data_IF_024492685525
#
_entry.id   IF_024492685525
#
_cell.length_a   1.000
_cell.length_b   1.000
_cell.length_c   1.000
_cell.angle_alpha   90.00
_cell.angle_beta   90.00
_cell.angle_gamma   90.00
#
_symmetry.space_group_name_H-M   'P 1'
#
loop_
_entity.id
_entity.type
_entity.pdbx_description
1 polymer ?
#
# COMPACT_ATOMS: atom_id res chain seq x y z
N UNK A 1 -7.36 -13.95 1.56
CA UNK A 1 -6.21 -12.71 0.67
C UNK A 1 -7.58 -11.44 0.22
N UNK A 2 -7.08 -10.67 -0.07
CA UNK A 2 -7.99 -9.25 -0.18
C UNK A 2 -8.99 -9.90 -1.25
N UNK A 3 -8.78 -10.69 -2.50
CA UNK A 3 -10.13 -10.85 -3.35
C UNK A 3 -11.58 -11.64 -2.38
N UNK A 4 -10.39 -11.74 -0.91
CA UNK A 4 -12.07 -13.02 -0.57
C UNK A 4 -13.03 -12.20 0.49
N UNK A 5 -12.51 -10.51 0.86
CA UNK A 5 -13.19 -10.04 1.48
C UNK A 5 -14.83 -9.35 0.87
N UNK A 6 -15.44 -9.79 1.72
CA UNK A 6 -17.04 -9.89 1.74
C UNK A 6 -17.03 -8.61 2.45
N UNK A 7 -18.51 -8.61 2.21
CA UNK A 7 -20.07 -7.23 2.94
C UNK A 7 -19.57 -7.38 4.52
N UNK A 8 -19.69 -8.87 4.46
CA UNK A 8 -20.16 -9.76 5.91
C UNK A 8 -18.74 -9.19 6.80
N UNK A 9 -17.36 -9.59 6.37
CA UNK A 9 -16.38 -9.36 7.09
C UNK A 9 -15.79 -7.70 7.55
N UNK A 10 -16.72 -6.82 6.62
CA UNK A 10 -16.35 -5.32 6.98
C UNK A 10 -17.74 -4.97 8.16
N UNK A 11 -18.74 -5.77 8.06
CA UNK A 11 -20.16 -5.98 9.20
C UNK A 11 -19.41 -6.05 10.95
N UNK A 12 -18.26 -7.41 10.66
CA UNK A 12 -17.65 -7.89 11.91
C UNK A 12 -16.86 -6.97 12.17
N UNK A 13 -15.79 -5.94 11.45
CA UNK A 13 -15.51 -4.84 11.98
C UNK A 13 -16.02 -3.82 12.89
N UNK A 14 -17.19 -3.96 12.56
CA UNK A 14 -18.32 -2.95 12.98
C UNK A 14 -18.72 -3.50 14.32
N UNK A 15 -19.34 -5.19 14.03
CA UNK A 15 -19.69 -5.54 15.46
C UNK A 15 -18.71 -5.90 16.82
N UNK A 16 -17.69 -6.36 16.31
CA UNK A 16 -16.32 -6.33 16.91
C UNK A 16 -15.37 -5.29 17.85
N UNK A 17 -16.37 -4.00 17.17
CA UNK A 17 -15.81 -2.69 17.19
C UNK A 17 -14.26 -2.02 17.08
N UNK A 18 -13.50 -2.87 16.13
CA UNK A 18 -11.89 -2.75 16.19
C UNK A 18 -11.62 -1.78 15.66
N UNK A 19 -11.16 -1.03 16.59
CA UNK A 19 -10.12 -0.02 16.17
C UNK A 19 -9.44 0.49 15.41
N UNK A 20 -9.34 1.86 15.13
CA UNK A 20 -8.54 1.91 13.80
C UNK A 20 -7.09 1.59 14.95
N UNK A 21 -5.92 0.94 13.70
CA UNK A 21 -4.51 0.70 14.45
C UNK A 21 -3.08 1.21 13.64
N UNK A 22 -2.49 0.83 13.62
CA UNK A 22 -1.08 0.91 12.67
C UNK A 22 -1.43 0.37 11.04
N UNK A 23 -2.03 -0.97 10.97
CA UNK A 23 -2.69 -1.27 9.77
C UNK A 23 -3.86 -1.24 9.55
N UNK A 24 -4.73 -0.46 10.04
CA UNK A 24 -6.25 0.05 9.63
C UNK A 24 -6.66 1.28 9.90
N UNK A 25 -7.15 1.80 8.96
CA UNK A 25 -7.71 3.18 8.85
C UNK A 25 -8.99 3.67 8.14
N UNK A 26 -10.02 3.87 8.86
CA UNK A 26 -10.98 4.55 8.24
C UNK A 26 -11.61 5.57 7.57
N UNK A 27 -12.40 5.24 6.88
CA UNK A 27 -12.31 7.12 6.16
C UNK A 27 -14.05 6.83 5.67
N UNK A 28 -14.98 7.64 6.28
CA UNK A 28 -16.04 7.80 5.35
C UNK A 28 -16.59 8.52 3.74
N UNK A 29 -15.30 8.98 3.53
CA UNK A 29 -15.14 9.19 2.14
C UNK A 29 -14.18 9.52 1.43
N UNK A 30 -14.23 8.98 -0.29
CA UNK A 30 -13.09 9.33 -0.86
C UNK A 30 -12.52 10.65 -0.68
N UNK A 31 -11.11 10.34 -1.18
CA UNK A 31 -10.37 11.93 -1.16
C UNK A 31 -10.63 12.69 -2.19
N UNK A 32 -11.65 13.82 -2.03
CA UNK A 32 -11.54 14.94 -3.16
C UNK A 32 -10.58 15.45 -3.99
N UNK A 33 -10.81 15.91 -5.51
CA UNK A 33 -9.91 16.55 -5.99
C UNK A 33 -9.01 18.15 -5.15
N UNK A 34 -9.35 18.20 -4.29
CA UNK A 34 -8.75 19.34 -3.80
C UNK A 34 -7.30 19.19 -2.97
N UNK A 35 -6.77 20.41 -3.11
CA UNK A 35 -5.38 19.88 -2.42
C UNK A 35 -5.07 19.49 -1.22
N UNK A 36 -6.07 20.10 -0.15
CA UNK A 36 -6.12 19.59 1.18
C UNK A 36 -6.11 18.05 1.39
N UNK A 37 -7.60 17.72 0.57
CA UNK A 37 -7.92 16.08 0.45
C UNK A 37 -6.40 15.47 0.04
N UNK A 38 -6.36 15.39 -1.33
CA UNK A 38 -4.96 14.88 -1.83
C UNK A 38 -3.82 14.80 -1.14
N UNK A 39 -3.46 15.96 -0.32
CA UNK A 39 -2.56 15.76 1.01
C UNK A 39 -2.62 14.95 2.05
N UNK A 40 -3.80 14.93 2.58
CA UNK A 40 -4.69 14.12 3.69
C UNK A 40 -4.16 12.68 3.12
N UNK A 41 -4.82 12.26 2.25
CA UNK A 41 -4.70 11.20 1.46
C UNK A 41 -3.37 10.36 1.26
N UNK A 42 -2.38 11.26 0.56
CA UNK A 42 -0.65 11.04 0.06
C UNK A 42 -0.13 10.68 1.40
N UNK A 43 -0.48 11.38 2.18
CA UNK A 43 0.17 11.32 3.85
C UNK A 43 -0.28 10.16 4.12
N UNK A 44 -1.30 9.48 4.20
CA UNK A 44 -1.52 8.25 4.46
C UNK A 44 -1.10 7.33 4.42
N UNK A 45 -1.21 7.45 2.72
CA UNK A 45 -0.82 5.82 1.73
C UNK A 45 0.90 6.26 2.04
N UNK A 46 1.78 7.28 2.24
CA UNK A 46 3.14 7.22 2.54
C UNK A 46 3.60 6.32 3.55
N UNK A 47 2.63 6.97 4.78
CA UNK A 47 2.93 6.66 6.04
C UNK A 47 2.52 4.84 6.56
N UNK A 48 1.79 4.35 5.32
CA UNK A 48 1.50 2.68 5.23
C UNK A 48 2.70 2.37 5.10
N UNK A 49 2.99 3.18 3.31
CA UNK A 49 3.76 2.01 2.95
C UNK A 49 5.54 2.12 3.50
N UNK A 50 6.12 3.81 4.08
CA UNK A 50 6.96 3.27 4.21
C UNK A 50 7.72 2.75 5.79
N UNK A 51 6.25 2.35 6.41
CA UNK A 51 6.11 1.46 7.95
C UNK A 51 6.02 -0.05 7.66
N UNK A 52 4.92 -0.74 7.80
CA UNK A 52 4.15 -1.88 7.86
C UNK A 52 3.07 -2.36 6.76
N UNK A 53 2.93 -1.09 6.21
CA UNK A 53 1.80 -1.47 5.35
C UNK A 53 0.26 -1.91 6.06
N UNK A 54 -1.01 -1.56 5.75
CA UNK A 54 -2.47 -2.03 6.36
C UNK A 54 -3.11 -1.73 5.05
N UNK A 55 -4.58 -1.77 5.56
CA UNK A 55 -5.72 -1.17 4.65
C UNK A 55 -6.26 0.11 4.93
N UNK A 56 -6.47 1.10 3.90
CA UNK A 56 -7.91 2.17 3.96
C UNK A 56 -8.70 1.80 3.54
N UNK A 57 -9.54 1.54 4.58
CA UNK A 57 -11.13 1.18 4.22
C UNK A 57 -11.95 2.69 4.43
N UNK A 58 -12.38 3.21 3.24
CA UNK A 58 -13.51 3.95 2.48
C UNK A 58 -14.78 3.52 2.56
N UNK A 59 -15.48 4.66 3.32
CA UNK A 59 -17.04 4.26 3.18
C UNK A 59 -17.74 3.77 4.47
N UNK A 60 -17.02 3.90 5.53
CA UNK A 60 -17.02 3.50 6.82
C UNK A 60 -16.87 4.62 7.65
N UNK A 61 -17.42 5.38 8.39
CA UNK A 61 -18.31 5.55 9.84
C UNK A 61 -17.45 5.82 10.65
N UNK A 62 -16.67 6.85 11.49
CA UNK A 62 -16.11 6.66 12.90
C UNK A 62 -16.82 7.33 13.95
N UNK A 63 -17.02 7.13 15.11
CA UNK A 63 -17.45 7.96 16.07
C UNK A 63 -16.39 8.42 16.41
N UNK A 64 -16.56 9.94 16.40
CA UNK A 64 -14.91 10.78 17.00
C UNK A 64 -14.93 10.74 17.99
N UNK A 65 -16.11 10.18 19.18
CA UNK A 65 -15.39 10.22 20.69
C UNK A 65 -14.82 9.06 21.28
N UNK A 66 -15.18 7.89 20.42
CA UNK A 66 -14.78 6.33 20.84
C UNK A 66 -13.75 5.77 20.30
N UNK A 67 -13.28 6.56 19.19
CA UNK A 67 -12.46 6.06 17.83
C UNK A 67 -13.05 4.65 17.07
N UNK A 68 -14.03 3.78 17.86
CA UNK A 68 -14.90 3.14 16.89
C UNK A 68 -15.43 3.15 15.53
N UNK A 69 -15.40 2.25 14.22
CA UNK A 69 -16.56 2.22 13.21
C UNK A 69 -17.94 1.79 13.83
N UNK A 70 -18.83 3.05 13.26
CA UNK A 70 -19.94 3.28 13.45
C UNK A 70 -21.14 3.00 12.70
N UNK A 71 -20.75 2.85 11.56
CA UNK A 71 -21.52 2.66 10.17
C UNK A 71 -20.86 2.24 8.55
N UNK A 72 -21.15 1.50 7.91
CA UNK A 72 -20.82 1.52 6.58
C UNK A 72 -21.40 1.36 5.64
N UNK A 73 -22.01 2.84 5.52
CA UNK A 73 -23.14 3.25 4.80
C UNK A 73 -22.69 3.44 2.99
N UNK A 74 -20.90 2.77 2.91
CA UNK A 74 -20.32 2.83 2.09
C UNK A 74 -20.62 4.32 0.86
N UNK A 75 -20.26 4.31 -0.20
CA UNK A 75 -20.14 5.61 -0.85
C UNK A 75 -20.56 5.53 -2.05
N UNK A 76 -21.88 6.45 -2.91
CA UNK A 76 -22.15 6.74 -3.69
C UNK A 76 -21.86 7.28 -4.78
N UNK A 77 -21.13 6.32 -5.91
CA UNK A 77 -20.09 6.87 -6.94
C UNK A 77 -20.95 6.45 -8.37
N UNK A 78 -20.97 6.97 -9.34
CA UNK A 78 -21.52 6.60 -10.53
C UNK A 78 -20.43 5.73 -11.27
N UNK A 79 -19.26 5.85 -11.19
CA UNK A 79 -18.53 4.80 -11.69
C UNK A 79 -17.17 4.40 -11.06
N UNK A 80 -17.43 3.60 -9.88
CA UNK A 80 -15.75 2.80 -9.14
C UNK A 80 -15.11 2.69 -9.05
N UNK A 81 -14.93 2.13 -10.51
CA UNK A 81 -13.77 1.42 -11.46
C UNK A 81 -12.79 3.12 -11.77
N UNK A 82 -13.59 3.89 -11.85
CA UNK A 82 -12.86 5.08 -12.68
C UNK A 82 -12.30 5.76 -11.06
N UNK A 83 -13.31 5.69 -10.30
CA UNK A 83 -12.01 6.14 -8.96
C UNK A 83 -10.98 5.24 -7.96
N UNK A 84 -10.99 4.09 -8.61
CA UNK A 84 -10.04 3.36 -8.36
C UNK A 84 -8.57 3.88 -9.58
N UNK A 85 -8.90 4.18 -10.61
CA UNK A 85 -7.92 4.48 -11.32
C UNK A 85 -7.49 6.14 -11.04
N UNK A 86 -8.33 7.16 -10.54
CA UNK A 86 -8.36 8.39 -9.62
C UNK A 86 -6.71 8.04 -8.18
N UNK A 87 -7.27 7.25 -8.05
CA UNK A 87 -6.65 7.48 -6.34
C UNK A 87 -4.95 6.52 -6.92
N UNK A 88 -4.87 5.80 -8.28
CA UNK A 88 -3.91 5.36 -8.59
C UNK A 88 -3.22 6.20 -9.04
N UNK A 89 -3.91 7.31 -10.02
CA UNK A 89 -2.98 8.56 -10.24
C UNK A 89 -3.06 9.78 -9.49
N UNK A 90 -3.48 9.76 -8.61
CA UNK A 90 -3.14 10.47 -7.29
C UNK A 90 -2.00 10.33 -6.58
N UNK A 91 -1.40 8.82 -6.28
CA UNK A 91 -0.75 8.21 -5.86
C UNK A 91 0.72 8.23 -6.69
N UNK A 92 0.44 7.64 -7.97
CA UNK A 92 1.61 8.13 -8.91
C UNK A 92 2.28 9.60 -9.47
N UNK A 93 0.98 10.63 -9.11
CA UNK A 93 1.37 11.91 -9.25
C UNK A 93 1.96 12.87 -8.11
N UNK A 94 1.76 11.84 -7.02
CA UNK A 94 1.82 12.88 -5.36
C UNK A 94 2.82 12.27 -4.73
N UNK A 95 3.46 11.01 -5.09
CA UNK A 95 4.83 10.77 -4.42
C UNK A 95 5.93 10.09 -5.04
N UNK A 96 7.14 10.34 -4.27
CA UNK A 96 8.55 9.99 -4.91
C UNK A 96 9.29 9.16 -3.78
N UNK A 97 10.14 7.75 -3.86
CA UNK A 97 10.01 7.84 -5.33
C UNK A 97 8.44 7.27 -6.03
N UNK A 98 7.96 6.66 -6.94
CA UNK A 98 6.00 6.08 -6.78
C UNK A 98 6.82 4.95 -6.85
N UNK A 99 5.79 5.21 -6.10
CA UNK A 99 5.22 3.29 -5.43
C UNK A 99 4.76 2.24 -6.54
N UNK A 100 5.67 1.23 -6.67
CA UNK A 100 5.54 -0.21 -7.60
C UNK A 100 4.25 -0.78 -7.22
N UNK A 101 3.29 -1.02 -8.20
CA UNK A 101 1.86 -1.56 -8.62
C UNK A 101 1.80 -2.46 -7.86
N UNK A 102 3.29 -3.42 -7.36
CA UNK A 102 2.74 -4.40 -6.18
C UNK A 102 2.05 -3.60 -4.89
N UNK A 103 2.65 -2.95 -4.88
CA UNK A 103 2.58 -1.78 -3.34
C UNK A 103 1.17 -1.48 -2.99
N UNK A 104 -0.01 -1.75 -3.85
CA UNK A 104 -1.30 -1.11 -3.62
C UNK A 104 -2.00 -1.78 -4.27
N UNK A 105 -3.23 -1.76 -4.04
CA UNK A 105 -4.63 -2.87 -4.56
C UNK A 105 -5.60 -2.67 -4.43
N UNK A 106 -6.50 -2.34 -4.80
CA UNK A 106 -7.66 -1.92 -4.20
C UNK A 106 -8.64 -2.60 -4.45
N UNK A 107 -9.91 -3.24 -3.56
CA UNK A 107 -11.20 -3.97 -3.52
C UNK A 107 -11.94 -2.98 -3.86
N UNK A 108 -12.80 -3.47 -4.39
CA UNK A 108 -14.25 -2.70 -4.48
C UNK A 108 -15.45 -3.90 -3.47
N UNK A 109 -16.23 -3.34 -2.86
CA UNK A 109 -17.31 -4.25 -2.58
C UNK A 109 -18.30 -3.53 -2.78
N UNK A 110 -19.54 -3.84 -3.54
CA UNK A 110 -21.09 -3.30 -3.97
C UNK A 110 -21.72 -3.94 -2.43
N UNK A 111 -22.60 -2.77 -2.37
CA UNK A 111 -23.57 -3.55 -1.26
C UNK A 111 -24.66 -3.42 -1.73
N UNK A 112 -25.63 -3.65 -0.97
CA UNK A 112 -27.00 -3.87 -1.33
C UNK A 112 -27.77 -2.59 -1.06
N UNK A 113 -27.30 -1.38 -0.95
CA UNK A 113 -28.12 -0.28 -1.38
C UNK A 113 -27.61 0.63 -2.36
N UNK A 114 -27.12 -0.45 -3.22
CA UNK A 114 -26.17 -0.01 -4.28
C UNK A 114 -24.74 1.51 -3.93
N UNK A 115 -24.28 1.23 -2.91
CA UNK A 115 -23.10 2.42 -2.36
C UNK A 115 -21.97 1.06 -2.33
N UNK A 116 -20.92 1.80 -2.50
CA UNK A 116 -19.32 0.96 -2.30
C UNK A 116 -18.58 1.49 -1.49
N UNK A 117 -18.43 0.05 -0.68
CA UNK A 117 -16.90 0.40 -0.06
C UNK A 117 -15.89 -0.12 -0.61
N UNK A 118 -14.58 0.66 -0.54
CA UNK A 118 -13.21 1.00 -1.35
C UNK A 118 -12.36 0.27 -0.19
N UNK A 119 -11.62 -0.97 -0.18
CA UNK A 119 -10.37 -0.95 0.46
C UNK A 119 -8.94 -1.37 -0.23
N UNK A 120 -8.59 -0.19 -0.16
CA UNK A 120 -7.08 0.23 -0.51
C UNK A 120 -6.36 -0.42 0.42
N UNK A 121 -5.61 -1.83 0.15
CA UNK A 121 -4.41 -2.24 0.37
C UNK A 121 -3.23 -2.09 0.52
N UNK A 122 -2.60 -1.61 1.12
CA UNK A 122 -0.77 -0.95 0.86
C UNK A 122 -0.36 -1.68 2.25
N UNK A 123 1.23 -2.37 1.18
CA UNK A 123 2.03 -3.27 1.51
C UNK A 123 2.97 -2.27 1.97
N UNK A 124 3.95 -2.67 2.80
CA UNK A 124 5.50 -2.38 3.21
C UNK A 124 6.36 -2.16 2.00
N UNK A 125 6.54 -0.60 0.77
CA UNK A 125 7.46 -0.91 0.14
C UNK A 125 8.95 -1.47 0.26
N UNK A 126 9.40 -1.63 -1.14
CA UNK A 126 10.95 -2.30 -0.83
C UNK A 126 11.76 -1.32 -1.40
N UNK A 127 11.01 0.03 -1.76
CA UNK A 127 12.04 0.80 -2.61
C UNK A 127 11.55 2.30 -1.52
N UNK A 128 11.47 2.32 0.07
CA UNK A 128 11.59 2.76 1.06
C UNK A 128 12.81 3.78 0.85
N UNK A 129 13.08 4.85 0.78
CA UNK A 129 12.14 6.03 2.05
C UNK A 129 11.01 6.79 0.93
N UNK A 130 9.86 6.65 0.77
CA UNK A 130 8.75 7.57 -0.17
C UNK A 130 8.32 8.66 0.67
N UNK A 131 8.48 9.76 -0.58
CA UNK A 131 7.80 11.41 0.28
C UNK A 131 6.62 11.57 -0.16
N UNK A 132 5.72 12.61 -0.12
CA UNK A 132 4.77 13.61 -0.93
C UNK A 132 6.09 14.41 -1.70
N UNK A 133 5.25 14.41 -3.26
CA UNK A 133 5.86 15.66 -3.93
C UNK A 133 5.48 16.42 -4.02
N UNK A 134 3.95 17.04 -3.74
CA UNK A 134 2.94 18.10 -4.02
C UNK A 134 3.44 19.24 -3.38
N UNK A 135 3.26 20.21 -4.82
CA UNK A 135 4.32 21.37 -4.84
C UNK A 135 5.53 21.58 -3.93
N UNK A 136 6.20 21.00 -4.10
CA UNK A 136 7.61 20.78 -3.84
C UNK A 136 7.96 20.93 -2.41
N UNK A 137 6.97 20.61 -1.38
CA UNK A 137 7.17 20.38 -0.14
C UNK A 137 7.13 18.57 0.58
N UNK A 138 8.17 18.33 0.41
CA UNK A 138 8.75 16.94 0.51
C UNK A 138 8.88 16.57 2.35
N UNK A 139 7.44 16.09 1.85
CA UNK A 139 7.62 15.46 3.61
C UNK A 139 7.42 13.88 3.28
N UNK A 140 8.61 13.03 4.31
CA UNK A 140 8.33 11.82 4.71
C UNK A 140 7.23 11.37 5.81
N UNK A 141 6.51 10.79 5.82
CA UNK A 141 5.97 10.29 7.02
C UNK A 141 5.43 9.17 7.07
N UNK A 142 5.48 8.34 8.52
CA UNK A 142 5.59 7.34 9.05
C UNK A 142 4.29 7.34 9.79
N UNK A 143 3.90 5.66 10.57
CA UNK A 143 2.35 5.39 11.18
C UNK A 143 3.07 4.89 12.63
N UNK A 144 2.67 5.77 13.59
CA UNK A 144 2.51 5.41 15.62
C UNK A 144 0.88 4.38 15.07
N UNK A 145 1.04 4.37 16.73
CA UNK A 145 -0.34 3.13 16.59
C UNK A 145 -1.61 3.69 15.74
N UNK A 146 -2.21 5.34 16.03
CA UNK A 146 -3.01 5.25 15.97
C UNK A 146 -3.20 6.77 14.61
N UNK A 147 -2.02 7.22 14.30
CA UNK A 147 -1.61 8.49 14.04
C UNK A 147 -0.16 8.32 12.70
N UNK A 148 -0.72 9.12 11.63
CA UNK A 148 0.54 9.45 10.97
C UNK A 148 0.64 10.83 11.17
N UNK A 149 2.82 10.80 10.95
CA UNK A 149 3.83 11.73 11.35
C UNK A 149 4.51 12.39 10.86
N UNK A 150 5.14 13.36 10.50
CA UNK A 150 6.43 13.89 9.73
C UNK A 150 7.61 12.97 10.48
N UNK A 151 8.08 12.34 9.65
CA UNK A 151 9.15 11.82 10.00
C UNK A 151 10.62 12.78 10.19
N UNK A 152 11.05 11.93 11.30
CA UNK A 152 12.73 13.05 11.64
C UNK A 152 13.55 12.25 10.98
N UNK A 153 14.63 13.64 11.44
CA UNK A 153 16.14 13.23 10.75
C UNK A 153 16.96 11.78 10.98
N UNK A 154 16.24 11.30 12.15
CA UNK A 154 17.30 10.22 12.71
C UNK A 154 16.14 9.01 12.24
N UNK A 155 15.05 8.92 11.91
CA UNK A 155 14.42 7.91 11.37
C UNK A 155 14.43 7.87 10.20
N UNK A 156 14.74 8.70 9.29
CA UNK A 156 15.05 9.01 7.81
C UNK A 156 16.21 8.27 7.64
N UNK A 157 17.37 8.74 8.32
CA UNK A 157 18.40 8.43 8.51
C UNK A 157 18.66 6.68 8.56
N UNK A 158 17.61 6.02 9.21
CA UNK A 158 17.45 4.67 10.02
C UNK A 158 17.00 3.79 9.00
N UNK A 159 15.86 4.49 8.46
CA UNK A 159 14.85 3.85 7.17
C UNK A 159 15.66 3.60 5.88
N UNK A 160 16.99 4.92 5.39
CA UNK A 160 17.52 4.62 4.10
C UNK A 160 18.73 3.30 4.80
N UNK A 161 19.16 3.57 5.80
CA UNK A 161 20.26 2.32 5.86
C UNK A 161 19.47 0.93 5.90
N UNK A 162 18.30 0.86 6.30
CA UNK A 162 17.69 -0.26 6.56
C UNK A 162 17.29 -0.97 5.08
N UNK A 163 17.41 -0.08 4.29
CA UNK A 163 16.59 -0.16 2.71
C UNK A 163 17.89 -0.96 2.03
N UNK A 164 19.26 0.05 2.46
CA UNK A 164 20.34 -0.29 1.32
C UNK A 164 20.99 -1.88 1.74
N UNK A 165 20.62 -2.01 3.26
CA UNK A 165 21.01 -3.65 3.45
C UNK A 165 19.94 -4.72 2.95
N UNK A 166 18.70 -4.32 2.75
CA UNK A 166 17.67 -5.14 2.68
C UNK A 166 18.39 -5.29 0.78
N UNK A 167 18.40 -4.13 -0.04
CA UNK A 167 18.37 -4.08 -1.67
C UNK A 167 20.02 -5.11 -1.60
N UNK A 168 21.15 -5.33 -0.69
CA UNK A 168 22.41 -5.79 -0.53
C UNK A 168 22.28 -7.48 -0.59
N UNK A 169 21.18 -7.47 0.35
CA UNK A 169 21.45 -9.27 0.81
C UNK A 169 20.22 -9.47 -0.64
N UNK A 170 19.39 -8.76 -1.08
CA UNK A 170 18.67 -9.11 -2.09
C UNK A 170 19.58 -9.56 -2.93
N UNK A 171 20.80 -8.49 -3.60
CA UNK A 171 21.99 -9.11 -4.90
C UNK A 171 22.60 -10.21 -4.49
N UNK A 172 23.00 -10.47 -3.12
CA UNK A 172 23.89 -11.18 -2.59
C UNK A 172 23.25 -13.02 -3.02
N UNK A 173 21.88 -13.05 -2.41
CA UNK A 173 21.20 -13.95 -2.96
C UNK A 173 21.56 -14.44 -3.74
N UNK A 174 21.06 -13.10 -5.16
CA UNK A 174 20.60 -13.49 -6.43
C UNK A 174 22.25 -14.09 -7.14
N UNK A 175 23.58 -13.53 -6.36
CA UNK A 175 24.51 -14.17 -6.49
C UNK A 175 24.96 -14.74 -6.52
N UNK A 176 24.72 -15.11 -5.44
CA UNK A 176 24.65 -17.09 -4.72
C UNK A 176 24.18 -18.03 -5.85
N UNK A 177 22.97 -17.69 -5.84
CA UNK A 177 21.69 -18.67 -6.91
C UNK A 177 22.33 -18.39 -8.35
N UNK A 178 22.65 -17.17 -8.78
CA UNK A 178 23.74 -17.27 -10.59
C UNK A 178 25.30 -18.72 -10.13
N UNK A 179 25.72 -17.95 -9.14
CA UNK A 179 27.15 -18.74 -9.15
C UNK A 179 26.44 -20.44 -8.69
N UNK A 180 25.42 -21.03 -8.08
CA UNK A 180 25.07 -22.31 -8.13
C UNK A 180 24.63 -23.04 -9.52
N UNK A 181 24.06 -22.06 -10.43
CA UNK A 181 23.71 -22.59 -11.49
C UNK A 181 24.86 -22.69 -12.58
N UNK A 182 25.68 -21.97 -12.77
CA UNK A 182 27.12 -21.29 -13.23
C UNK A 182 27.96 -22.70 -12.71
N UNK A 183 28.10 -23.64 -11.48
CA UNK A 183 28.78 -24.45 -11.22
C UNK A 183 28.10 -25.16 -11.45
N UNK A 184 27.41 -25.61 -12.03
CA UNK A 184 26.17 -26.50 -12.19
C UNK A 184 25.70 -27.67 -10.76
N UNK A 185 25.44 -26.76 -9.83
CA UNK A 185 25.37 -27.79 -8.46
C UNK A 185 23.31 -27.49 -7.84
N UNK A 186 23.08 -26.50 -8.52
CA UNK A 186 21.87 -26.59 -8.53
C UNK A 186 21.16 -28.32 -8.37
N UNK A 187 20.51 -28.16 -7.03
CA UNK A 187 19.23 -28.96 -7.03
C UNK A 187 18.48 -29.67 -8.19
N UNK A 188 18.03 -28.92 -8.81
CA UNK A 188 16.93 -29.27 -10.17
C UNK A 188 18.07 -28.46 -11.35
N UNK A 189 18.08 -29.70 -12.09
CA UNK A 189 19.07 -29.50 -13.58
C UNK A 189 18.41 -28.51 -14.45
N UNK A 190 19.01 -27.07 -14.51
CA UNK A 190 18.51 -26.63 -15.39
C UNK A 190 18.80 -26.84 -16.93
N UNK A 191 17.22 -27.65 -17.57
CA UNK A 191 17.64 -28.05 -18.71
C UNK A 191 17.47 -26.88 -20.14
N UNK A 192 18.82 -26.60 -20.21
CA UNK A 192 19.36 -25.50 -21.66
C UNK A 192 18.77 -26.44 -23.11
N UNK A 193 17.95 -27.00 -22.84
CA UNK A 193 17.96 -27.41 -24.02
C UNK A 193 17.01 -26.79 -25.63
N UNK A 194 17.43 -25.53 -25.36
CA UNK A 194 17.02 -25.13 -27.18
C UNK A 194 17.85 -23.88 -27.69
N UNK A 195 19.26 -23.76 -26.93
CA UNK A 195 19.95 -22.17 -27.05
C UNK A 195 20.76 -22.35 -28.28
N UNK A 196 21.41 -23.77 -28.51
CA UNK A 196 22.27 -23.93 -29.89
C UNK A 196 21.75 -24.83 -31.40
N UNK A 197 21.15 -24.10 -31.94
CA UNK A 197 21.50 -24.18 -33.25
C UNK A 197 22.91 -23.80 -33.82
N UNK A 198 23.89 -24.02 -34.09
CA UNK A 198 24.96 -23.85 -35.32
C UNK A 198 24.26 -24.04 -36.28
N UNK A 199 24.26 -22.65 -36.95
CA UNK A 199 24.61 -23.36 -38.51
C UNK A 199 25.96 -23.16 -38.86
N UNK A 200 25.62 -24.21 -39.59
CA UNK A 200 27.20 -24.20 -40.52
C UNK A 200 27.21 -23.35 -42.14
#
# INVERSE_FOLDING_TARGET
KLDNITEEDIEDLIVNEELESKTIEYKSELPANNYDSRKKFLASVVSFINTIGGDQIFGIQEDRSSGKPSSHEGITVPHPDQEVLRLEQMMRNGIEPIPPSSVYRTKIIQQQNNNYIFILRLRRSWLRLHRISLNFKSKFYARATNRKYPMDIQEIRSSILLSETVTSQIRQFKEERVSIIDTNESFAPLNIGHLLQKKE
#
